data_IF_319158804262
#
_entry.id   IF_319158804262
#
_cell.length_a   1.000
_cell.length_b   1.000
_cell.length_c   1.000
_cell.angle_alpha   90.00
_cell.angle_beta   90.00
_cell.angle_gamma   90.00
#
_symmetry.space_group_name_H-M   'P 1'
#
loop_
_entity.id
_entity.type
_entity.pdbx_description
1 polymer ?
#
# COMPACT_ATOMS: atom_id res chain seq x y z
N UNK A 1 -2.59 19.08 2.94
CA UNK A 1 -3.02 17.21 3.50
C UNK A 1 -3.50 16.47 2.04
N UNK A 2 -3.13 16.66 1.22
CA UNK A 2 -3.62 16.21 -0.17
C UNK A 2 -2.44 15.86 -0.70
N UNK A 3 -0.89 16.01 -0.12
CA UNK A 3 0.16 15.80 -0.64
C UNK A 3 0.85 14.49 0.11
N UNK A 4 -0.37 14.19 1.43
CA UNK A 4 1.09 13.26 1.80
C UNK A 4 0.21 11.64 1.88
N UNK A 5 -1.85 12.11 1.38
CA UNK A 5 -2.52 10.87 1.53
C UNK A 5 -1.66 9.86 0.61
N UNK A 6 -0.99 10.34 -0.64
CA UNK A 6 -0.87 9.16 -1.36
C UNK A 6 0.56 8.38 -1.19
N UNK A 7 1.12 8.57 -0.24
CA UNK A 7 1.81 7.42 0.52
C UNK A 7 1.36 6.59 1.48
N UNK A 8 0.05 6.65 2.57
CA UNK A 8 -0.92 6.11 2.79
C UNK A 8 -1.71 5.15 1.68
N UNK A 9 -1.75 5.11 0.63
CA UNK A 9 -2.02 4.92 -0.44
C UNK A 9 -1.04 3.34 -0.36
N UNK A 10 -0.12 3.98 -0.67
CA UNK A 10 1.05 2.41 -1.15
C UNK A 10 1.23 1.71 -0.11
N UNK A 11 0.79 2.04 1.48
CA UNK A 11 0.50 1.48 2.23
C UNK A 11 -0.43 0.64 2.63
N UNK A 12 -1.29 0.83 1.90
CA UNK A 12 -2.93 0.03 1.52
C UNK A 12 -2.71 -0.73 0.88
N UNK A 13 -1.83 -0.38 -0.40
CA UNK A 13 -1.89 -1.76 -1.61
C UNK A 13 -0.52 -3.01 -1.23
N UNK A 14 0.71 -2.22 -0.36
CA UNK A 14 1.47 -3.28 0.17
C UNK A 14 0.15 -4.11 1.49
N UNK A 15 -1.01 -3.83 2.27
CA UNK A 15 -1.74 -4.50 2.81
C UNK A 15 -2.56 -5.44 2.20
N UNK A 16 -2.85 -5.28 1.05
CA UNK A 16 -3.68 -6.26 -0.04
C UNK A 16 -3.29 -7.29 -0.46
N UNK A 17 -1.56 -6.58 -0.88
CA UNK A 17 -0.74 -7.38 -1.51
C UNK A 17 -0.03 -8.33 -0.22
N UNK A 18 0.43 -8.05 0.62
CA UNK A 18 0.51 -8.75 1.69
C UNK A 18 -0.28 -9.80 2.43
N UNK A 19 -2.19 -9.12 2.13
CA UNK A 19 -3.11 -10.17 2.37
C UNK A 19 -3.35 -11.43 1.44
N UNK A 20 -3.05 -11.45 0.09
CA UNK A 20 -2.88 -12.58 -1.04
C UNK A 20 -1.86 -13.00 -0.69
N UNK A 21 -0.87 -13.30 0.02
CA UNK A 21 0.60 -13.26 -0.20
C UNK A 21 0.60 -14.90 1.15
N UNK A 22 -0.61 -13.64 2.25
CA UNK A 22 -0.58 -14.67 3.52
C UNK A 22 -1.93 -15.65 3.28
N UNK A 23 -2.73 -15.50 2.25
CA UNK A 23 -3.57 -16.28 1.97
C UNK A 23 -3.06 -17.57 0.79
N UNK A 24 -2.13 -17.39 0.28
CA UNK A 24 -1.17 -18.75 -0.42
C UNK A 24 -0.25 -19.32 0.96
N UNK A 25 0.27 -18.53 1.82
CA UNK A 25 1.12 -19.00 2.66
C UNK A 25 0.39 -19.92 3.89
N UNK A 26 -0.63 -19.17 4.42
CA UNK A 26 -1.10 -20.19 5.16
C UNK A 26 -2.74 -20.11 4.99
N UNK A 27 -2.57 -21.55 4.34
CA UNK A 27 -4.43 -21.91 3.86
C UNK A 27 -5.67 -22.37 4.61
N UNK A 28 -4.52 -23.03 5.62
CA UNK A 28 -5.27 -23.82 6.56
C UNK A 28 -5.55 -22.80 7.87
N UNK A 29 -5.36 -22.07 7.90
CA UNK A 29 -5.55 -20.57 9.16
C UNK A 29 -7.03 -20.32 9.22
N UNK A 30 -7.24 -20.52 10.71
CA UNK A 30 -8.79 -20.21 11.18
C UNK A 30 -8.71 -18.92 10.41
N UNK A 31 -9.82 -18.60 9.81
CA UNK A 31 -10.19 -17.41 9.20
C UNK A 31 -11.76 -16.45 10.06
N UNK A 32 -11.40 -15.86 11.22
CA UNK A 32 -13.07 -15.05 11.74
C UNK A 32 -13.91 -13.81 10.66
N UNK A 33 -12.74 -13.75 10.08
CA UNK A 33 -13.42 -12.51 9.32
C UNK A 33 -13.29 -12.41 7.86
N UNK A 34 -14.00 -13.22 6.63
CA UNK A 34 -13.71 -12.56 5.36
C UNK A 34 -14.60 -11.34 4.85
N UNK A 35 -13.54 -10.45 3.79
CA UNK A 35 -14.61 -9.03 3.06
C UNK A 35 -15.25 -9.63 2.70
N UNK A 36 -16.15 -9.30 2.37
CA UNK A 36 -17.59 -9.29 1.38
C UNK A 36 -17.08 -9.33 -0.43
N UNK A 37 -16.95 -10.19 -1.07
CA UNK A 37 -16.61 -9.91 -2.20
C UNK A 37 -15.53 -10.61 -2.45
N UNK A 38 -14.95 -10.80 -1.66
CA UNK A 38 -13.10 -11.35 -1.83
C UNK A 38 -13.13 -12.58 -3.28
N UNK A 39 -12.53 -12.13 -3.82
CA UNK A 39 -11.37 -11.61 -3.86
C UNK A 39 -11.39 -10.43 -4.64
N UNK A 40 -12.71 -10.36 -5.54
CA UNK A 40 -12.94 -9.35 -6.04
C UNK A 40 -13.00 -7.27 -5.53
N UNK A 41 -13.14 -7.69 -4.68
CA UNK A 41 -13.43 -6.16 -3.49
C UNK A 41 -11.89 -5.84 -3.61
N UNK A 42 -10.44 -6.79 -3.14
CA UNK A 42 -9.55 -6.19 -3.00
C UNK A 42 -8.68 -5.93 -4.12
N UNK A 43 -8.92 -6.88 -5.03
CA UNK A 43 -8.47 -6.89 -6.21
C UNK A 43 -8.89 -4.88 -7.11
N UNK A 44 -10.15 -4.98 -6.76
CA UNK A 44 -10.56 -3.89 -7.25
C UNK A 44 -9.70 -2.51 -6.96
N UNK A 45 -9.61 -2.52 -5.28
CA UNK A 45 -9.19 -1.55 -4.51
C UNK A 45 -7.85 -1.14 -5.17
N UNK A 46 -7.31 -2.53 -5.42
CA UNK A 46 -5.42 -2.24 -5.80
C UNK A 46 -5.41 -1.92 -6.94
N UNK A 47 -6.60 -2.24 -8.21
CA UNK A 47 -6.26 -1.51 -9.44
C UNK A 47 -6.52 0.57 -8.94
N UNK A 48 -7.45 0.18 -8.93
CA UNK A 48 -7.81 1.97 -8.49
C UNK A 48 -6.84 2.96 -7.53
N UNK A 49 -6.49 2.02 -6.32
CA UNK A 49 -5.34 2.73 -5.65
C UNK A 49 -3.87 3.26 -6.18
N UNK A 50 -3.57 1.97 -6.90
CA UNK A 50 -2.62 2.28 -7.96
C UNK A 50 -2.72 3.10 -8.69
N UNK A 51 -3.77 3.11 -9.43
CA UNK A 51 -4.07 4.71 -10.40
C UNK A 51 -4.24 6.14 -10.08
N UNK A 52 -4.32 6.32 -8.80
CA UNK A 52 -4.50 6.87 -7.87
C UNK A 52 -3.04 7.50 -7.60
N UNK A 53 -2.16 6.49 -7.33
CA UNK A 53 -0.79 6.82 -6.96
C UNK A 53 -0.14 7.07 -8.13
N UNK A 54 -0.30 6.17 -9.58
CA UNK A 54 0.82 6.64 -10.32
C UNK A 54 0.35 8.04 -10.36
N UNK A 55 -0.80 8.45 -10.92
CA UNK A 55 -1.34 9.63 -11.29
C UNK A 55 -0.79 10.94 -10.30
N UNK A 56 -0.82 10.62 -9.06
CA UNK A 56 0.08 11.56 -8.28
C UNK A 56 1.34 11.99 -8.44
N UNK A 57 1.96 11.23 -8.81
CA UNK A 57 3.52 10.73 -9.21
C UNK A 57 3.37 11.48 -10.33
N UNK A 58 3.00 11.24 -11.83
CA UNK A 58 3.01 12.13 -12.95
C UNK A 58 2.29 13.46 -13.03
N UNK A 59 1.46 14.14 -12.38
CA UNK A 59 1.14 14.59 -12.57
C UNK A 59 1.03 15.86 -11.46
N UNK A 60 1.60 15.42 -10.86
CA UNK A 60 1.96 16.99 -8.82
C UNK A 60 3.26 16.05 -8.70
N UNK A 61 4.50 16.03 -9.28
CA UNK A 61 6.16 15.59 -9.10
C UNK A 61 6.55 16.48 -7.72
N UNK A 62 6.22 17.84 -8.33
CA UNK A 62 7.10 18.78 -7.05
C UNK A 62 6.56 18.55 -5.91
N UNK A 63 5.26 17.93 -5.53
CA UNK A 63 4.56 17.77 -4.23
C UNK A 63 4.58 16.38 -3.51
N UNK A 64 4.80 15.54 -4.75
CA UNK A 64 4.88 13.98 -4.62
C UNK A 64 6.51 13.43 -3.75
N UNK A 65 7.28 14.39 -3.93
CA UNK A 65 8.90 14.00 -3.92
C UNK A 65 9.32 13.79 -1.94
N UNK A 66 8.45 14.80 -1.57
CA UNK A 66 8.99 15.44 -0.24
C UNK A 66 8.40 13.84 0.92
N UNK A 67 7.06 13.53 0.56
CA UNK A 67 6.20 12.13 1.28
C UNK A 67 7.15 11.19 0.82
N UNK A 68 7.89 10.70 -0.67
CA UNK A 68 8.70 9.69 -0.59
C UNK A 68 9.68 9.42 -0.02
N UNK A 69 10.54 11.05 -0.13
CA UNK A 69 11.87 10.87 0.55
C UNK A 69 11.70 10.62 1.73
N UNK A 70 10.53 10.76 2.93
CA UNK A 70 9.96 10.43 3.91
C UNK A 70 10.08 9.05 4.08
N UNK A 71 9.03 8.02 3.08
CA UNK A 71 9.23 7.19 2.98
C UNK A 71 10.26 5.86 3.23
N UNK A 72 11.22 6.39 2.03
CA UNK A 72 12.44 6.04 2.09
C UNK A 72 13.90 5.77 3.11
N UNK A 73 13.53 6.96 3.65
CA UNK A 73 14.30 7.41 5.23
C UNK A 73 14.00 6.58 6.20
N UNK A 74 12.65 6.29 6.26
CA UNK A 74 12.10 5.13 6.94
C UNK A 74 13.18 3.73 7.30
N UNK A 75 13.77 3.33 5.82
CA UNK A 75 14.32 2.44 5.51
C UNK A 75 15.76 2.20 6.28
N UNK A 76 17.06 2.96 5.94
CA UNK A 76 18.06 3.58 6.69
C UNK A 76 18.11 3.65 7.85
N UNK A 77 16.94 4.56 8.74
CA UNK A 77 17.09 4.44 9.92
C UNK A 77 16.64 3.74 10.57
N UNK A 78 15.66 2.74 9.86
CA UNK A 78 15.62 1.00 10.81
C UNK A 78 16.83 0.28 10.85
N UNK A 79 17.52 0.04 9.86
CA UNK A 79 18.91 -0.49 9.50
C UNK A 79 20.31 0.19 11.18
N UNK A 80 20.10 1.61 10.44
CA UNK A 80 21.04 2.07 11.54
C UNK A 80 20.43 1.98 13.01
N UNK A 81 19.23 1.83 13.81
CA UNK A 81 18.92 2.09 14.71
C UNK A 81 18.73 0.24 15.33
N UNK A 82 18.47 -0.74 14.29
CA UNK A 82 18.19 -2.19 14.69
C UNK A 82 19.05 -2.60 14.28
#
# INVERSE_FOLDING_TARGET
IGAILYVLYIFYILSIIALFILRRKLPDAIRPFKVWGYPITPLFFLIVASGYVISVLLFNFGQSWPGLSVFVVGLPVYWIWF
#
